data_IF_665875025159
#
_entry.id   IF_665875025159
#
_cell.length_a   1.000
_cell.length_b   1.000
_cell.length_c   1.000
_cell.angle_alpha   90.00
_cell.angle_beta   90.00
_cell.angle_gamma   90.00
#
_symmetry.space_group_name_H-M   'P 1'
#
loop_
_entity.id
_entity.type
_entity.pdbx_description
1 polymer ?
#
# COMPACT_ATOMS: atom_id res chain seq x y z
N UNK A 1 -5.88 6.92 0.22
CA UNK A 1 -4.66 7.20 0.18
C UNK A 1 -4.64 4.89 0.11
N UNK A 2 -4.54 4.42 -0.72
CA UNK A 2 -4.27 3.48 -1.02
C UNK A 2 -3.13 2.83 -0.66
N UNK A 3 -2.33 3.31 0.05
CA UNK A 3 -1.77 2.22 0.97
C UNK A 3 -2.58 1.85 2.46
N UNK A 4 -3.14 3.30 3.30
CA UNK A 4 -3.59 2.98 4.69
C UNK A 4 -5.34 1.92 4.18
N UNK A 5 -5.59 1.77 3.24
CA UNK A 5 -6.69 1.30 2.52
C UNK A 5 -6.07 -0.50 2.62
N UNK A 6 -5.37 -0.50 2.19
CA UNK A 6 -4.59 -1.73 2.16
C UNK A 6 -4.32 -2.31 3.56
N UNK A 7 -3.57 -1.15 4.11
CA UNK A 7 -3.43 -1.65 5.71
C UNK A 7 -4.89 -2.14 6.48
N UNK A 8 -5.69 -1.82 6.14
CA UNK A 8 -6.46 -1.75 6.61
C UNK A 8 -7.62 -3.04 6.28
N UNK A 9 -7.28 -3.19 5.25
CA UNK A 9 -8.15 -4.50 4.93
C UNK A 9 -7.40 -5.86 5.22
N UNK A 10 -6.45 -5.52 5.49
CA UNK A 10 -5.59 -6.48 5.88
C UNK A 10 -5.66 -6.92 7.70
N UNK A 11 -6.07 -8.89 7.99
CA UNK A 11 -6.11 -9.15 9.64
C UNK A 11 -5.00 -8.16 10.46
N UNK A 12 -5.14 -7.99 11.60
CA UNK A 12 -4.69 -7.31 12.95
C UNK A 12 -2.91 -7.98 12.72
N UNK A 13 -3.18 -9.25 12.70
CA UNK A 13 -1.27 -9.74 12.80
C UNK A 13 -0.67 -9.20 11.51
N UNK A 14 -1.57 -9.03 10.45
CA UNK A 14 -0.75 -8.65 8.80
C UNK A 14 -0.83 -7.21 8.94
N UNK A 15 -1.21 -6.26 10.06
CA UNK A 15 -0.98 -4.91 9.41
C UNK A 15 0.31 -4.44 9.67
N UNK A 16 0.98 -3.60 8.91
CA UNK A 16 1.91 -3.08 8.82
C UNK A 16 2.52 -1.60 8.94
N UNK A 17 1.51 -0.49 9.01
CA UNK A 17 1.61 0.40 9.57
C UNK A 17 1.85 0.94 11.05
N UNK A 18 2.62 1.26 10.98
CA UNK A 18 3.28 1.77 12.73
C UNK A 18 2.45 3.08 12.83
N UNK A 19 2.83 4.49 11.95
CA UNK A 19 2.45 5.32 12.11
C UNK A 19 2.41 5.98 10.86
N UNK A 20 1.48 7.12 10.59
CA UNK A 20 1.30 7.84 10.04
C UNK A 20 1.56 9.24 10.05
N UNK A 21 2.66 9.95 9.38
CA UNK A 21 3.16 11.44 9.87
C UNK A 21 1.98 12.55 9.68
N UNK A 22 1.51 13.02 10.91
CA UNK A 22 0.31 13.76 11.15
C UNK A 22 0.43 15.15 10.46
N UNK A 23 1.67 15.49 9.89
CA UNK A 23 1.92 17.03 8.76
C UNK A 23 2.33 16.66 8.06
N UNK A 24 2.57 15.50 6.87
CA UNK A 24 2.74 14.97 6.18
C UNK A 24 2.02 13.68 5.60
N UNK A 25 0.95 13.82 4.76
CA UNK A 25 0.03 12.35 4.61
C UNK A 25 0.59 12.00 3.11
N UNK A 26 1.67 11.85 3.09
CA UNK A 26 2.93 11.66 1.95
C UNK A 26 3.69 10.33 2.65
N UNK A 27 4.29 10.52 3.95
CA UNK A 27 5.00 9.59 4.49
C UNK A 27 4.22 8.85 6.07
N UNK A 28 4.93 7.80 5.85
CA UNK A 28 4.37 6.49 6.82
C UNK A 28 5.54 5.48 7.58
N UNK A 29 5.58 5.42 8.54
CA UNK A 29 6.55 4.50 9.04
C UNK A 29 5.71 2.93 9.06
N UNK A 30 6.42 2.04 8.40
CA UNK A 30 5.98 1.00 8.10
C UNK A 30 6.97 -0.24 9.17
N UNK A 31 6.64 -1.46 8.86
CA UNK A 31 7.76 -2.54 9.26
C UNK A 31 7.96 -2.67 8.18
N UNK A 32 9.86 -3.50 8.74
CA UNK A 32 10.95 -3.71 7.61
C UNK A 32 10.24 -4.53 6.17
N UNK A 33 9.44 -5.57 7.00
CA UNK A 33 8.82 -6.29 5.48
C UNK A 33 7.95 -6.43 5.07
N UNK A 34 6.90 -4.64 5.07
CA UNK A 34 5.62 -4.15 4.33
C UNK A 34 6.64 -3.69 2.70
N UNK A 35 8.04 -3.21 3.12
CA UNK A 35 8.40 -2.82 1.52
C UNK A 35 8.06 -3.71 0.34
N UNK A 36 8.41 -5.00 0.58
CA UNK A 36 7.98 -5.61 -1.00
C UNK A 36 6.29 -5.67 -1.28
N UNK A 37 5.62 -6.58 -0.04
CA UNK A 37 4.16 -5.98 -0.48
C UNK A 37 4.09 -5.06 -0.60
N UNK A 38 4.53 -3.89 -0.29
CA UNK A 38 3.68 -2.46 -0.90
C UNK A 38 4.02 -2.78 -2.30
N UNK A 39 5.27 -2.70 -2.94
CA UNK A 39 5.95 -2.97 -4.13
C UNK A 39 5.11 -3.15 -4.93
N UNK A 40 4.70 -4.78 -4.74
CA UNK A 40 3.94 -5.67 -5.23
C UNK A 40 2.11 -5.31 -5.63
N UNK A 41 1.70 -5.06 -4.18
CA UNK A 41 0.11 -3.94 -4.26
C UNK A 41 -0.03 -2.91 -5.29
N UNK A 42 1.62 -1.99 -5.70
CA UNK A 42 1.22 -0.95 -6.23
C UNK A 42 1.40 -1.16 -7.34
N UNK A 43 2.35 -2.05 -8.10
CA UNK A 43 2.52 -2.72 -8.94
C UNK A 43 1.41 -3.44 -9.80
N UNK A 44 0.78 -4.20 -8.79
CA UNK A 44 -0.98 -5.14 -9.72
C UNK A 44 -1.79 -4.06 -9.61
N UNK A 45 -1.98 -2.75 -8.72
CA UNK A 45 -2.93 -1.79 -8.74
C UNK A 45 -2.68 -0.78 -9.71
N UNK A 46 -1.61 -0.67 -10.71
CA UNK A 46 -1.28 -0.13 -11.35
C UNK A 46 -1.52 -0.55 -12.67
N UNK A 47 -1.15 -1.89 -12.66
CA UNK A 47 -1.50 -2.29 -14.08
C UNK A 47 -3.03 -3.00 -14.42
N UNK A 48 -3.86 -3.26 -13.49
CA UNK A 48 -5.11 -3.64 -13.09
C UNK A 48 -6.01 -1.65 -13.29
N UNK A 49 -5.75 -1.02 -13.42
CA UNK A 49 -5.85 0.30 -13.95
C UNK A 49 -5.24 0.84 -15.09
N UNK A 50 -4.46 0.34 -15.95
CA UNK A 50 -3.70 0.43 -17.29
C UNK A 50 -4.79 0.52 -17.99
N UNK A 51 -5.17 1.71 -18.48
CA UNK A 51 -6.08 1.40 -19.71
C UNK A 51 -6.00 0.44 -20.65
N UNK A 52 -4.72 0.00 -20.89
CA UNK A 52 -4.09 -0.78 -22.07
C UNK A 52 -5.55 -2.15 -22.61
N UNK A 53 -5.58 -1.48 -23.84
CA UNK A 53 -6.60 -2.25 -24.50
C UNK A 53 -5.67 -3.16 -24.36
N UNK A 54 -6.59 -4.51 -24.59
CA UNK A 54 -6.06 -5.84 -24.93
C UNK A 54 -5.94 -5.72 -26.44
N UNK A 55 -5.04 -5.61 -27.40
CA UNK A 55 -4.91 -5.59 -28.94
C UNK A 55 -4.25 -7.57 -29.14
#
# INVERSE_FOLDING_TARGET
MFIAHLNNSLPASQKFIIQVLKLDTTSMFVKPYAEEMIRDAVIKFRDENSYAKAN
#
